data_IF_813538499408
#
_entry.id   IF_813538499408
#
_cell.length_a   1.000
_cell.length_b   1.000
_cell.length_c   1.000
_cell.angle_alpha   90.00
_cell.angle_beta   90.00
_cell.angle_gamma   90.00
#
_symmetry.space_group_name_H-M   'P 1'
#
loop_
_entity.id
_entity.type
_entity.pdbx_description
1 polymer ?
#
# COMPACT_ATOMS: atom_id res chain seq x y z
N UNK A 1 -1.34 -1.12 -22.48
CA UNK A 1 -2.45 -1.17 -22.47
C UNK A 1 -3.15 -2.26 -21.62
N UNK A 2 -2.67 -3.97 -22.33
CA UNK A 2 -3.40 -4.82 -21.09
C UNK A 2 -3.46 -4.97 -19.69
N UNK A 3 -2.18 -4.11 -18.99
CA UNK A 3 -1.83 -4.35 -17.73
C UNK A 3 -2.87 -3.36 -17.09
N UNK A 4 -3.27 -2.35 -17.36
CA UNK A 4 -4.61 -1.69 -17.28
C UNK A 4 -5.97 -2.15 -17.21
N UNK A 5 -6.28 -2.75 -18.38
CA UNK A 5 -7.57 -3.78 -18.94
C UNK A 5 -7.55 -5.38 -17.65
N UNK A 6 -6.36 -5.57 -17.02
CA UNK A 6 -6.38 -6.34 -16.64
C UNK A 6 -6.72 -6.67 -14.85
N UNK A 7 -5.95 -4.90 -14.69
CA UNK A 7 -6.25 -4.79 -13.56
C UNK A 7 -7.34 -5.77 -12.17
N UNK A 8 -8.86 -4.62 -13.14
CA UNK A 8 -9.70 -5.35 -12.21
C UNK A 8 -9.65 -6.79 -12.14
N UNK A 9 -9.19 -7.58 -12.68
CA UNK A 9 -9.40 -9.59 -12.20
C UNK A 9 -8.38 -9.07 -11.20
N UNK A 10 -7.55 -8.95 -11.44
CA UNK A 10 -5.87 -8.88 -10.26
C UNK A 10 -6.55 -8.50 -9.29
N UNK A 11 -7.28 -7.07 -9.27
CA UNK A 11 -7.67 -6.43 -7.90
C UNK A 11 -8.78 -7.47 -6.84
N UNK A 12 -9.73 -8.14 -8.03
CA UNK A 12 -10.83 -9.35 -7.26
C UNK A 12 -9.96 -10.54 -7.09
N UNK A 13 -9.06 -11.03 -7.53
CA UNK A 13 -8.43 -11.94 -6.93
C UNK A 13 -7.46 -11.65 -5.69
N UNK A 14 -6.85 -10.40 -5.59
CA UNK A 14 -6.23 -9.89 -4.51
C UNK A 14 -7.21 -9.60 -3.14
N UNK A 15 -8.24 -9.35 -3.29
CA UNK A 15 -9.38 -9.32 -2.54
C UNK A 15 -9.84 -10.18 -1.91
N UNK A 16 -10.07 -11.35 -3.07
CA UNK A 16 -10.42 -12.93 -2.71
C UNK A 16 -9.52 -13.06 -2.00
N UNK A 17 -7.91 -13.45 -1.79
CA UNK A 17 -7.25 -13.62 -0.79
C UNK A 17 -7.21 -12.83 -0.39
N UNK A 18 -7.10 -11.68 0.15
CA UNK A 18 -7.20 -11.14 1.03
C UNK A 18 -8.12 -11.05 2.42
N UNK A 19 -9.28 -11.57 1.81
CA UNK A 19 -10.43 -11.96 2.87
C UNK A 19 -10.28 -13.43 3.28
N UNK A 20 -9.38 -14.39 2.01
CA UNK A 20 -9.34 -15.97 2.95
C UNK A 20 -7.93 -15.39 3.97
N UNK A 21 -7.54 -14.49 3.48
CA UNK A 21 -5.75 -14.23 4.44
C UNK A 21 -6.23 -13.73 6.08
N UNK A 22 -7.38 -12.52 6.01
CA UNK A 22 -7.51 -12.34 6.75
C UNK A 22 -8.45 -13.37 8.03
N UNK A 23 -9.42 -14.33 7.11
CA UNK A 23 -10.20 -15.58 8.47
C UNK A 23 -9.07 -16.44 8.95
N UNK A 24 -8.04 -17.03 7.83
CA UNK A 24 -6.95 -18.08 7.91
C UNK A 24 -5.90 -17.52 9.27
N UNK A 25 -5.63 -15.85 9.38
CA UNK A 25 -4.98 -14.81 10.48
C UNK A 25 -4.55 -16.38 11.79
N UNK A 26 -5.77 -16.27 12.46
CA UNK A 26 -4.89 -17.18 13.41
C UNK A 26 -4.43 -18.82 13.09
N UNK A 27 -4.50 -19.36 12.11
CA UNK A 27 -4.23 -20.27 12.02
C UNK A 27 -2.60 -19.93 11.31
N UNK A 28 -2.63 -19.71 10.17
CA UNK A 28 -1.36 -18.99 9.54
C UNK A 28 -0.68 -18.72 11.10
N UNK A 29 -0.80 -17.95 11.96
CA UNK A 29 0.16 -17.72 12.63
C UNK A 29 0.66 -18.90 13.70
N UNK A 30 0.26 -19.65 13.54
CA UNK A 30 0.58 -21.10 14.15
C UNK A 30 2.26 -21.99 13.45
N UNK A 31 1.89 -21.39 12.46
CA UNK A 31 3.11 -21.90 11.87
C UNK A 31 4.43 -20.82 11.24
N UNK A 32 4.23 -20.05 12.20
CA UNK A 32 5.14 -19.00 12.39
C UNK A 32 6.71 -19.93 13.13
N UNK A 33 7.70 -19.88 12.32
CA UNK A 33 8.83 -20.52 12.65
C UNK A 33 9.69 -19.86 13.48
N UNK A 34 10.54 -20.45 14.21
CA UNK A 34 11.30 -19.55 15.12
C UNK A 34 12.51 -18.31 15.04
N UNK A 35 12.60 -18.46 13.22
CA UNK A 35 13.20 -17.39 12.75
C UNK A 35 12.21 -15.98 12.72
N UNK A 36 10.98 -16.24 13.07
CA UNK A 36 9.69 -15.34 12.86
C UNK A 36 9.25 -15.35 11.46
N UNK A 37 9.71 -16.37 10.61
CA UNK A 37 9.33 -16.04 9.17
C UNK A 37 8.14 -17.46 9.16
N UNK A 38 6.98 -17.05 8.21
CA UNK A 38 6.53 -18.75 7.92
C UNK A 38 7.17 -19.45 6.64
N UNK A 39 6.58 -20.53 6.44
CA UNK A 39 7.27 -21.89 5.93
C UNK A 39 6.78 -20.88 4.07
N UNK A 40 7.87 -21.32 3.31
CA UNK A 40 7.71 -21.12 1.92
C UNK A 40 6.69 -21.35 1.19
N UNK A 41 5.39 -22.41 1.58
CA UNK A 41 4.48 -22.83 1.19
C UNK A 41 3.39 -21.44 1.23
N UNK A 42 3.44 -20.90 2.33
CA UNK A 42 2.47 -20.13 3.14
C UNK A 42 3.22 -18.55 3.06
N UNK A 43 4.31 -18.45 1.81
CA UNK A 43 4.53 -16.86 1.63
C UNK A 43 4.23 -15.92 1.64
N UNK A 44 3.15 -16.43 0.28
CA UNK A 44 1.66 -15.66 0.22
C UNK A 44 1.36 -14.31 1.42
N UNK A 45 0.96 -15.38 2.13
CA UNK A 45 0.27 -14.49 3.59
C UNK A 45 1.07 -13.63 4.22
N UNK A 46 2.90 -13.70 4.38
CA UNK A 46 3.55 -12.63 4.83
C UNK A 46 4.17 -11.89 3.71
N UNK A 47 4.50 -10.16 4.52
CA UNK A 47 5.32 -9.32 4.09
C UNK A 47 6.54 -10.14 3.81
N UNK A 48 6.95 -9.69 2.53
CA UNK A 48 8.25 -9.89 1.66
C UNK A 48 9.78 -9.58 2.33
N UNK A 49 9.21 -8.21 3.05
CA UNK A 49 10.52 -7.74 3.78
C UNK A 49 10.25 -7.32 5.56
N UNK A 50 9.37 -7.91 5.74
CA UNK A 50 9.30 -8.32 7.76
C UNK A 50 8.81 -9.42 7.89
N UNK A 51 9.31 -9.94 9.31
CA UNK A 51 9.24 -11.00 9.76
C UNK A 51 7.35 -10.93 10.02
N UNK A 52 6.65 -12.29 11.29
CA UNK A 52 5.57 -11.86 11.53
C UNK A 52 5.49 -11.41 12.68
N UNK A 53 6.73 -10.78 13.15
CA UNK A 53 6.22 -9.99 14.09
C UNK A 53 6.16 -8.59 13.93
N UNK A 54 5.82 -8.45 12.33
CA UNK A 54 6.56 -6.39 11.66
C UNK A 54 7.49 -6.18 12.10
N UNK A 55 8.67 -6.98 13.01
CA UNK A 55 10.41 -6.79 13.11
C UNK A 55 11.06 -6.57 11.34
N UNK A 56 11.55 -5.41 11.27
CA UNK A 56 12.27 -5.28 9.89
C UNK A 56 11.61 -4.71 8.85
N UNK A 57 10.02 -4.84 9.06
CA UNK A 57 9.21 -3.90 8.52
C UNK A 57 8.62 -2.92 9.03
N UNK A 58 8.12 -2.86 10.26
CA UNK A 58 7.69 -1.46 10.82
C UNK A 58 8.49 -1.04 12.33
N UNK A 59 9.29 -0.54 12.23
CA UNK A 59 9.87 -0.26 13.79
C UNK A 59 8.40 0.00 14.72
N UNK A 60 7.67 1.07 14.32
CA UNK A 60 6.53 1.28 16.05
C UNK A 60 6.01 0.13 16.33
N UNK A 61 5.01 -0.85 15.27
CA UNK A 61 4.81 -2.18 15.51
C UNK A 61 5.38 -2.42 16.12
N UNK A 62 6.87 -3.07 16.13
CA UNK A 62 8.22 -4.63 16.70
C UNK A 62 7.85 -3.31 17.54
N UNK A 63 8.05 -1.80 17.98
CA UNK A 63 8.21 -1.38 19.80
C UNK A 63 7.25 -1.55 20.74
N UNK A 64 5.77 -1.58 19.68
CA UNK A 64 4.61 -1.81 20.62
C UNK A 64 4.18 -3.03 20.67
N UNK A 65 4.83 -4.21 19.92
CA UNK A 65 3.96 -5.58 20.67
C UNK A 65 5.54 -6.57 20.58
N UNK A 66 5.12 -7.13 21.91
CA UNK A 66 6.15 -8.43 21.76
C UNK A 66 5.82 -9.89 21.26
N UNK A 67 6.97 -10.21 20.60
CA UNK A 67 6.12 -11.40 19.69
C UNK A 67 5.71 -12.81 20.36
N UNK A 68 4.60 -13.04 20.16
CA UNK A 68 4.22 -13.80 20.05
C UNK A 68 3.01 -14.21 19.81
N UNK A 69 2.02 -15.54 19.51
CA UNK A 69 1.03 -16.08 18.58
C UNK A 69 0.37 -14.85 18.15
N UNK A 70 -0.60 -14.10 19.14
CA UNK A 70 -1.36 -13.26 18.79
C UNK A 70 -0.63 -12.17 18.12
N UNK A 71 0.38 -11.43 18.41
CA UNK A 71 1.22 -10.34 17.40
C UNK A 71 1.05 -10.80 15.70
N UNK A 72 1.35 -11.80 15.63
CA UNK A 72 1.45 -12.65 14.54
C UNK A 72 0.16 -12.51 13.58
N UNK A 73 -0.95 -12.69 14.61
CA UNK A 73 -1.99 -12.75 14.08
C UNK A 73 -2.54 -10.69 13.63
N UNK A 74 -1.85 -9.95 14.61
CA UNK A 74 -2.10 -8.34 14.79
C UNK A 74 -1.58 -8.09 13.18
N UNK A 75 -0.28 -8.59 13.12
CA UNK A 75 0.44 -8.06 11.73
C UNK A 75 -0.35 -8.85 10.29
N UNK A 76 -0.39 -10.01 10.88
CA UNK A 76 -1.40 -10.72 9.78
C UNK A 76 -2.54 -9.75 9.16
N UNK A 77 -3.33 -9.41 9.88
CA UNK A 77 -4.49 -8.56 9.41
C UNK A 77 -4.07 -7.07 9.21
N UNK A 78 -3.23 -6.84 9.56
CA UNK A 78 -2.23 -5.37 9.53
C UNK A 78 -2.01 -5.28 8.01
N UNK A 79 -1.62 -6.38 7.42
CA UNK A 79 -0.82 -6.75 6.08
C UNK A 79 -1.34 -8.37 5.80
N UNK A 80 -3.00 -8.12 5.61
CA UNK A 80 -3.17 -9.62 4.80
C UNK A 80 -2.83 -9.83 3.41
N UNK A 81 -1.65 -10.89 3.46
CA UNK A 81 -1.18 -11.07 2.02
C UNK A 81 -0.60 -10.20 1.27
N UNK A 82 0.01 -9.68 2.01
CA UNK A 82 1.08 -8.44 1.36
C UNK A 82 2.19 -9.39 0.50
N UNK A 83 2.40 -10.48 0.90
CA UNK A 83 3.49 -11.67 -0.74
C UNK A 83 2.49 -11.94 -1.72
N UNK A 84 1.27 -12.08 -1.77
CA UNK A 84 0.42 -12.21 -3.13
C UNK A 84 0.33 -11.04 -3.75
N UNK A 85 -0.16 -10.02 -2.91
CA UNK A 85 -0.25 -8.62 -3.76
C UNK A 85 1.10 -8.33 -4.67
N UNK A 86 2.09 -8.57 -3.58
CA UNK A 86 3.22 -8.79 -3.91
C UNK A 86 4.14 -9.52 -5.43
N UNK A 87 3.49 -10.54 -5.63
CA UNK A 87 3.90 -11.43 -6.37
C UNK A 87 2.79 -10.86 -7.55
N UNK A 88 1.81 -10.55 -7.62
CA UNK A 88 0.91 -9.90 -8.39
C UNK A 88 1.76 -8.41 -9.27
N UNK A 89 2.17 -7.85 -8.47
CA UNK A 89 3.07 -7.24 -8.82
C UNK A 89 3.86 -6.90 -10.11
N UNK A 90 4.38 -5.51 -10.31
CA UNK A 90 4.88 -5.34 -11.86
C UNK A 90 6.31 -4.46 -11.39
N UNK A 91 7.15 -5.34 -12.39
CA UNK A 91 8.13 -4.59 -11.77
C UNK A 91 8.68 -3.68 -13.40
N UNK A 92 9.41 -2.53 -13.50
CA UNK A 92 8.98 -1.18 -14.97
C UNK A 92 10.34 -1.56 -14.97
N UNK A 93 10.58 -1.23 -16.37
CA UNK A 93 11.94 -1.23 -17.13
C UNK A 93 12.04 0.57 -17.29
N UNK A 94 13.37 1.66 -16.56
CA UNK A 94 13.08 2.88 -16.76
C UNK A 94 11.90 3.37 -16.88
N UNK A 95 10.95 3.40 -15.47
CA UNK A 95 9.51 4.25 -15.39
C UNK A 95 9.26 5.52 -15.41
N UNK A 96 8.93 5.85 -16.91
CA UNK A 96 8.58 7.64 -16.89
C UNK A 96 6.59 8.17 -15.86
N UNK A 97 7.01 8.32 -14.75
CA UNK A 97 5.74 8.97 -14.08
C UNK A 97 5.22 10.12 -14.48
N UNK A 98 4.09 10.48 -14.50
CA UNK A 98 3.01 11.57 -15.02
C UNK A 98 2.29 11.44 -13.34
N UNK A 99 2.17 12.02 -13.02
CA UNK A 99 1.34 12.35 -11.71
C UNK A 99 0.32 13.91 -12.02
N UNK A 100 -0.75 13.82 -12.03
CA UNK A 100 -1.86 15.12 -11.61
C UNK A 100 -2.60 14.94 -9.92
N UNK A 101 -3.30 16.02 -10.04
CA UNK A 101 -3.61 16.26 -8.51
C UNK A 101 -3.01 17.54 -7.69
N UNK A 102 -3.00 17.22 -6.40
CA UNK A 102 -2.86 18.06 -5.04
C UNK A 102 -1.63 18.07 -5.02
N UNK A 103 -1.03 19.35 -4.84
CA UNK A 103 0.50 19.50 -4.81
C UNK A 103 1.05 18.86 -3.62
N UNK A 104 1.93 18.65 -3.93
CA UNK A 104 2.68 18.25 -1.79
C UNK A 104 2.43 16.66 -2.43
N UNK A 105 2.71 16.43 -0.70
CA UNK A 105 2.41 14.94 -0.28
C UNK A 105 1.34 15.02 0.50
N UNK A 106 0.16 13.88 -0.01
CA UNK A 106 -1.15 13.27 0.38
C UNK A 106 -0.42 12.63 0.78
N UNK A 107 -1.61 12.42 2.64
CA UNK A 107 -1.47 11.16 3.22
C UNK A 107 -2.29 11.42 4.80
N UNK A 108 -2.37 10.41 5.43
CA UNK A 108 -3.35 10.01 6.80
C UNK A 108 -2.22 10.35 7.87
N UNK A 109 -1.27 10.35 8.06
CA UNK A 109 -0.24 9.69 8.84
C UNK A 109 0.90 10.56 8.48
N UNK A 110 2.19 10.96 9.33
CA UNK A 110 1.80 10.97 11.11
C UNK A 110 0.83 12.27 10.55
N UNK A 111 1.10 13.27 10.00
CA UNK A 111 0.06 14.36 9.63
C UNK A 111 -0.36 14.73 8.54
N UNK A 112 -1.82 14.62 9.19
CA UNK A 112 -3.01 14.90 7.90
C UNK A 112 -3.06 15.69 6.69
N UNK A 113 -2.79 15.39 5.30
CA UNK A 113 -2.59 16.08 4.92
C UNK A 113 -3.44 15.56 3.55
N UNK A 114 -5.05 16.21 3.42
CA UNK A 114 -6.13 15.86 2.41
C UNK A 114 -5.83 16.48 1.28
N UNK A 115 -5.95 15.41 0.21
CA UNK A 115 -6.23 15.43 -1.60
C UNK A 115 -6.09 14.68 -1.87
N UNK A 116 -5.81 14.40 -3.81
CA UNK A 116 -5.81 13.18 -4.55
C UNK A 116 -4.40 13.43 -5.14
N UNK A 117 -4.10 12.23 -5.88
CA UNK A 117 -3.27 12.44 -6.63
C UNK A 117 -3.35 11.09 -8.18
N UNK A 118 -3.23 11.17 -9.07
CA UNK A 118 -3.38 9.85 -9.88
C UNK A 118 -2.02 10.04 -11.10
N UNK A 119 -1.43 9.33 -11.09
CA UNK A 119 -0.55 8.77 -11.64
C UNK A 119 -0.23 7.84 -12.36
N UNK A 120 0.57 7.81 -13.66
CA UNK A 120 -0.07 6.86 -14.70
C UNK A 120 1.73 6.67 -15.16
N UNK A 121 2.45 5.55 -15.12
CA UNK A 121 3.23 4.89 -15.34
C UNK A 121 3.36 4.54 -16.77
N UNK A 122 4.55 4.80 -17.68
CA UNK A 122 4.66 4.12 -18.85
C UNK A 122 6.52 4.17 -18.39
N UNK A 123 6.18 2.26 -19.54
CA UNK A 123 8.14 2.05 -19.49
C UNK A 123 8.33 2.03 -20.57
N UNK A 124 10.02 1.93 -20.77
CA UNK A 124 10.49 1.40 -22.55
C UNK A 124 9.81 0.85 -22.92
N UNK A 125 9.09 -0.44 -22.05
CA UNK A 125 8.83 -1.62 -22.93
C UNK A 125 7.14 -1.24 -23.65
N UNK A 126 6.55 -0.03 -23.32
CA UNK A 126 5.21 0.50 -23.63
C UNK A 126 3.90 0.00 -22.50
N UNK A 127 4.82 -1.13 -21.51
CA UNK A 127 3.65 -1.46 -20.44
C UNK A 127 3.33 -0.17 -19.61
N UNK A 128 2.10 0.18 -19.23
CA UNK A 128 0.94 0.98 -18.61
C UNK A 128 0.45 0.73 -17.56
N UNK A 129 0.55 1.57 -16.32
CA UNK A 129 0.16 1.26 -15.06
C UNK A 129 -0.58 2.66 -14.33
N UNK A 130 -1.26 2.53 -13.45
CA UNK A 130 -2.16 3.79 -12.51
C UNK A 130 -2.07 3.21 -11.62
N UNK A 131 -2.08 4.51 -10.73
CA UNK A 131 -2.43 4.68 -9.29
C UNK A 131 -3.11 5.96 -9.33
N UNK A 132 -4.41 5.48 -8.37
CA UNK A 132 -5.10 6.96 -7.86
C UNK A 132 -5.08 6.39 -6.44
N UNK A 133 -4.88 7.77 -5.97
CA UNK A 133 -5.11 7.81 -4.16
C UNK A 133 -5.53 9.15 -3.51
N UNK A 134 -6.72 8.87 -2.61
CA UNK A 134 -7.11 9.83 -2.37
C UNK A 134 -7.33 9.98 -0.59
N UNK A 135 -7.24 11.05 0.02
CA UNK A 135 -7.28 11.33 1.37
C UNK A 135 -8.13 12.75 1.72
N UNK A 136 -9.10 12.09 2.31
CA UNK A 136 -10.39 13.13 2.55
C UNK A 136 -10.71 12.86 4.13
N UNK A 137 -10.97 14.26 4.75
CA UNK A 137 -11.97 13.94 5.90
C UNK A 137 -13.56 12.97 5.68
N UNK A 138 -13.43 12.55 6.90
CA UNK A 138 -14.65 11.33 6.76
C UNK A 138 -15.03 11.76 8.14
N UNK A 139 -16.09 10.69 8.84
CA UNK A 139 -16.86 10.99 10.19
C UNK A 139 -15.95 10.98 11.12
N UNK A 140 -16.30 11.11 12.22
CA UNK A 140 -16.05 10.88 13.70
C UNK A 140 -14.06 11.25 13.83
N UNK A 141 -13.98 12.33 13.67
CA UNK A 141 -12.45 12.55 13.06
C UNK A 141 -11.78 11.74 12.51
N UNK A 142 -12.10 10.68 11.54
CA UNK A 142 -11.22 9.89 10.36
C UNK A 142 -11.31 10.37 9.26
N UNK A 143 -10.64 10.10 8.64
CA UNK A 143 -10.68 10.00 6.92
C UNK A 143 -10.71 8.68 6.30
N UNK A 144 -11.27 9.24 4.77
CA UNK A 144 -11.12 8.09 3.57
C UNK A 144 -9.76 8.32 3.47
N UNK A 145 -9.44 7.07 3.08
CA UNK A 145 -8.28 6.18 2.84
C UNK A 145 -8.36 5.58 1.59
N UNK A 146 -8.52 6.03 -0.01
CA UNK A 146 -8.92 5.42 -1.25
C UNK A 146 -7.35 5.06 -2.06
N UNK A 147 -7.04 3.74 -2.35
CA UNK A 147 -5.74 3.57 -2.95
C UNK A 147 -5.92 2.77 -4.36
N UNK A 148 -6.08 2.91 -5.52
CA UNK A 148 -6.36 1.66 -6.35
C UNK A 148 -5.52 2.17 -7.26
N UNK A 149 -5.32 0.73 -7.98
CA UNK A 149 -4.06 0.50 -9.25
C UNK A 149 -2.86 0.35 -8.64
N UNK A 150 -1.79 0.47 -8.65
CA UNK A 150 -0.50 0.04 -7.99
C UNK A 150 0.12 1.09 -7.52
N UNK A 151 1.00 0.52 -6.48
CA UNK A 151 1.78 1.36 -5.25
C UNK A 151 2.92 2.06 -6.32
N UNK A 152 3.14 2.83 -6.84
CA UNK A 152 3.36 3.91 -7.85
C UNK A 152 4.51 4.67 -7.55
N UNK A 153 4.35 5.14 -6.42
CA UNK A 153 4.90 6.12 -5.58
C UNK A 153 6.40 5.39 -5.11
N UNK A 154 6.75 4.24 -4.95
CA UNK A 154 7.77 3.21 -4.57
C UNK A 154 8.73 3.49 -5.44
N UNK A 155 8.56 3.48 -6.59
CA UNK A 155 9.16 3.98 -7.96
C UNK A 155 10.11 5.07 -7.49
N UNK A 156 9.31 6.40 -6.65
CA UNK A 156 10.10 7.53 -6.91
C UNK A 156 11.11 6.81 -5.48
N UNK A 157 11.36 5.97 -4.55
CA UNK A 157 12.56 5.70 -4.24
C UNK A 157 13.74 4.52 -4.65
N UNK A 158 12.91 3.37 -5.03
CA UNK A 158 13.30 2.69 -5.36
C UNK A 158 12.55 2.32 -7.01
N UNK A 159 13.47 2.59 -8.25
CA UNK A 159 12.92 2.44 -9.74
C UNK A 159 12.90 0.88 -9.99
N UNK A 160 13.38 -0.35 -9.50
CA UNK A 160 13.61 -1.21 -9.68
C UNK A 160 12.86 -2.19 -8.81
N UNK A 161 12.00 -1.48 -7.70
CA UNK A 161 11.20 -2.21 -6.82
C UNK A 161 10.27 -2.67 -7.69
N UNK A 162 9.26 -4.22 -7.28
CA UNK A 162 8.37 -4.98 -7.74
C UNK A 162 7.28 -3.74 -7.03
N UNK A 163 6.43 -3.79 -7.81
CA UNK A 163 5.26 -2.65 -7.34
C UNK A 163 3.96 -3.24 -7.24
N UNK A 164 3.45 -3.88 -5.61
CA UNK A 164 2.18 -4.08 -5.87
C UNK A 164 1.49 -4.29 -6.19
N UNK A 165 0.37 -4.64 -6.63
CA UNK A 165 -1.80 -4.10 -6.56
C UNK A 165 -1.98 -3.57 -5.40
N UNK A 166 -3.06 -2.54 -5.62
CA UNK A 166 -3.69 -1.93 -4.67
C UNK A 166 -4.92 -1.78 -4.60
N UNK A 167 -5.95 -2.03 -3.78
CA UNK A 167 -7.47 -1.60 -3.74
C UNK A 167 -7.94 -1.45 -2.74
N UNK A 168 -6.93 -0.45 -1.67
CA UNK A 168 -7.68 -0.24 -0.52
C UNK A 168 -9.04 1.19 -0.95
N UNK A 169 -10.23 0.74 0.01
CA UNK A 169 -11.00 1.65 0.01
C UNK A 169 -11.56 1.70 1.62
N UNK A 170 -10.75 3.05 2.64
CA UNK A 170 -11.62 3.09 3.89
C UNK A 170 -11.71 4.13 4.42
N UNK A 171 -12.95 4.03 4.56
CA UNK A 171 -13.75 5.66 5.14
C UNK A 171 -13.30 5.99 6.62
N UNK A 172 -12.67 5.04 7.18
CA UNK A 172 -12.62 5.33 8.52
C UNK A 172 -11.01 4.66 8.97
N UNK A 173 -9.77 5.29 8.31
CA UNK A 173 -8.44 5.20 8.55
C UNK A 173 -8.51 6.49 9.76
N UNK A 174 -7.52 5.68 10.45
CA UNK A 174 -6.60 6.81 11.33
C UNK A 174 -5.96 8.25 10.82
N UNK A 175 -6.60 9.24 11.08
CA UNK A 175 -6.56 10.76 10.56
C UNK A 175 -5.10 11.54 12.14
N UNK A 176 -4.15 11.57 11.55
CA UNK A 176 -3.05 12.56 11.79
C UNK A 176 -4.08 13.67 12.18
N UNK A 177 -2.76 14.88 13.44
CA UNK A 177 -3.44 16.24 13.87
C UNK A 177 -3.37 16.73 12.03
N UNK A 178 -3.45 18.06 12.38
CA UNK A 178 -3.59 18.51 10.99
C UNK A 178 -1.98 19.45 10.62
N UNK A 179 -1.63 19.87 9.82
CA UNK A 179 -0.34 20.76 9.72
C UNK A 179 -0.45 22.31 10.54
N UNK A 180 0.63 22.62 11.31
CA UNK A 180 0.53 23.73 12.21
C UNK A 180 0.46 24.69 11.35
N UNK A 181 1.09 24.79 9.91
CA UNK A 181 0.56 25.82 8.78
C UNK A 181 -0.10 25.35 7.72
N UNK A 182 -1.44 25.69 7.28
CA UNK A 182 -2.17 26.02 6.14
C UNK A 182 -1.08 25.70 4.88
N UNK A 183 -0.93 24.20 4.05
CA UNK A 183 0.33 24.68 3.08
C UNK A 183 -0.66 25.45 2.10
N UNK A 184 -0.35 26.55 1.64
CA UNK A 184 -0.74 26.70 0.06
C UNK A 184 -1.17 25.97 -0.70
N UNK A 185 -2.24 25.54 -1.21
CA UNK A 185 -2.73 24.78 -2.10
C UNK A 185 -2.79 25.52 -3.25
N UNK A 186 -1.59 25.52 -3.65
CA UNK A 186 -0.73 25.81 -5.03
C UNK A 186 -1.43 24.53 -6.15
N UNK A 187 -2.59 25.55 -7.10
CA UNK A 187 -2.71 25.06 -8.11
C UNK A 187 -1.67 25.75 -8.90
N UNK A 188 -0.87 24.00 -9.84
CA UNK A 188 0.15 24.80 -10.68
C UNK A 188 -0.85 24.11 -12.03
N UNK A 189 -0.95 25.96 -12.45
CA UNK A 189 -1.30 25.15 -13.67
C UNK A 189 -0.23 24.80 -14.64
N UNK A 190 -0.12 24.25 -15.80
CA UNK A 190 0.72 23.65 -16.64
C UNK A 190 0.47 24.92 -17.62
N UNK A 191 1.84 25.24 -18.10
CA UNK A 191 2.40 26.58 -18.98
C UNK A 191 2.85 27.93 -18.56
N UNK A 192 4.37 27.80 -18.91
CA UNK A 192 5.24 28.92 -19.03
C UNK A 192 6.28 28.29 -19.70
N UNK A 193 6.46 29.20 -21.14
CA UNK A 193 7.41 28.29 -22.02
C UNK A 193 7.28 27.49 -22.81
#
# INVERSE_FOLDING_TARGET
MWLVVLWPLLALLDLGFTVLAMLLAPLIALFVRSDGYLPRWLWWFQTPDSRMDGCNGDANFCATHRPCWWTYVLWQWRNPCAGFSHWLGLVFDRPMIRQWGTAGEIGRLPVFRPGWHFRWVVDVRGRRAFEFAATWPSLFGRCWNIRIGYKLGNLYRDPTERIPIVHRCNPLSKRGPLPDSPAKAGFFTPWGG
#
